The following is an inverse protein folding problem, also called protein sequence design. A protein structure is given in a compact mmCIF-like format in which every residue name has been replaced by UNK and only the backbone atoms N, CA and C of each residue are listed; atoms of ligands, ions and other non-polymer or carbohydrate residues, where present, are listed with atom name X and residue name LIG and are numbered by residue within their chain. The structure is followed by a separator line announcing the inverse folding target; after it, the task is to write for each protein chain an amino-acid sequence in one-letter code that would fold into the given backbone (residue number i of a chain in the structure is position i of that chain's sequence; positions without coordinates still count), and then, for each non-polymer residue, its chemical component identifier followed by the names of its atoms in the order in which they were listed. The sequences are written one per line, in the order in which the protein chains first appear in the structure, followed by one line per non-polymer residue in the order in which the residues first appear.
data_IF_895160786985
#
_entry.id   IF_895160786985
#
_cell.length_a   1.000
_cell.length_b   1.000
_cell.length_c   1.000
_cell.angle_alpha   90.00
_cell.angle_beta   90.00
_cell.angle_gamma   90.00
#
_symmetry.space_group_name_H-M   'P 1'
#
loop_
_entity.id
_entity.type
_entity.pdbx_description
1 polymer ?
#
# COMPACT_ATOMS: atom_id res chain seq x y z
N UNK A 1 21.81 23.50 36.70
CA UNK A 1 22.11 23.37 35.29
C UNK A 1 20.75 22.72 34.47
N UNK A 2 19.97 21.84 35.63
CA UNK A 2 18.93 20.91 35.76
C UNK A 2 17.46 21.67 35.26
N UNK A 3 16.88 22.27 35.14
CA UNK A 3 15.65 22.68 35.06
C UNK A 3 15.66 23.03 33.01
N UNK A 4 16.77 23.28 32.73
CA UNK A 4 16.65 23.41 31.30
C UNK A 4 16.30 22.26 29.67
N UNK A 5 17.11 21.24 30.72
CA UNK A 5 17.27 19.83 30.20
C UNK A 5 15.55 19.25 30.31
N UNK A 6 14.61 19.26 31.65
CA UNK A 6 13.66 18.82 31.91
C UNK A 6 12.58 19.07 30.83
N UNK A 7 12.35 20.77 30.76
CA UNK A 7 11.54 21.48 30.12
C UNK A 7 12.20 21.42 28.47
N UNK A 8 12.73 21.05 28.21
CA UNK A 8 13.37 20.87 26.73
C UNK A 8 12.70 19.50 26.40
N UNK A 9 12.80 18.03 27.65
CA UNK A 9 12.44 16.74 27.38
C UNK A 9 10.49 16.93 27.62
N UNK A 10 10.15 18.07 28.15
CA UNK A 10 8.73 17.76 27.96
C UNK A 10 7.72 18.24 26.89
N UNK A 11 8.70 19.41 26.37
CA UNK A 11 8.56 19.77 24.92
C UNK A 11 8.37 18.83 23.40
N UNK A 12 9.87 17.62 23.69
CA UNK A 12 9.89 17.22 23.02
C UNK A 12 8.51 16.04 23.50
N UNK A 13 8.65 15.89 24.21
CA UNK A 13 7.06 14.59 24.68
C UNK A 13 5.90 15.44 23.50
N UNK A 14 5.44 16.39 24.28
CA UNK A 14 4.07 17.17 23.80
C UNK A 14 3.96 17.27 22.40
N UNK A 15 5.30 17.26 21.25
CA UNK A 15 5.89 17.28 20.15
C UNK A 15 5.31 16.43 19.96
N UNK A 16 5.96 14.86 19.98
CA UNK A 16 5.44 13.68 19.76
C UNK A 16 4.06 13.39 20.20
N UNK A 17 3.33 13.65 20.86
CA UNK A 17 2.13 13.28 21.30
C UNK A 17 1.28 13.87 20.07
N UNK A 18 2.01 14.99 19.99
CA UNK A 18 1.04 15.90 19.14
C UNK A 18 1.02 15.10 17.31
N UNK A 19 2.60 14.67 16.95
CA UNK A 19 2.72 13.93 15.77
C UNK A 19 1.76 13.40 15.88
N UNK A 20 1.95 12.06 17.03
CA UNK A 20 1.30 11.00 16.83
C UNK A 20 -0.37 11.20 16.49
N UNK A 21 -1.12 11.71 17.09
CA UNK A 21 -2.38 12.46 16.72
C UNK A 21 -2.49 12.79 15.64
N UNK A 22 -1.75 13.78 14.80
CA UNK A 22 -2.05 14.42 13.60
C UNK A 22 -1.34 12.92 12.60
N UNK A 23 -0.30 12.61 12.34
CA UNK A 23 -0.13 11.88 11.78
C UNK A 23 -0.24 10.32 11.32
N UNK A 24 -1.40 9.77 12.08
CA UNK A 24 -1.48 8.20 12.18
C UNK A 24 -2.77 8.16 11.71
N UNK A 25 -3.39 8.93 11.42
CA UNK A 25 -4.78 8.92 10.04
C UNK A 25 -4.28 9.08 8.84
N UNK A 26 -3.69 10.01 8.38
CA UNK A 26 -3.11 10.25 6.83
C UNK A 26 -1.90 9.23 6.65
N UNK A 27 -0.95 8.45 7.65
CA UNK A 27 -0.25 7.45 7.64
C UNK A 27 -1.14 6.11 7.17
N UNK A 28 -2.16 6.05 7.41
CA UNK A 28 -3.52 4.90 7.36
C UNK A 28 -4.30 4.82 5.90
N UNK A 29 -4.45 6.25 5.33
CA UNK A 29 -4.76 6.25 4.42
C UNK A 29 -4.20 6.17 3.66
N UNK A 30 -2.90 6.47 3.52
CA UNK A 30 -1.99 6.74 2.75
C UNK A 30 -1.51 5.11 2.17
N UNK A 31 -1.83 4.43 3.13
CA UNK A 31 -1.57 2.88 2.99
C UNK A 31 -2.73 2.23 2.21
N UNK A 32 -4.12 2.75 2.58
CA UNK A 32 -5.15 2.42 1.86
C UNK A 32 -5.30 2.94 0.27
N UNK A 33 -4.75 4.13 -0.03
CA UNK A 33 -4.22 4.44 -1.27
C UNK A 33 -3.26 3.79 -2.41
N UNK A 34 -2.31 2.92 -1.75
CA UNK A 34 -1.49 2.03 -2.41
C UNK A 34 -1.83 0.83 -2.44
N UNK A 35 -2.59 0.02 -1.68
CA UNK A 35 -3.36 -1.05 -1.68
C UNK A 35 -4.43 -1.22 -2.48
N UNK A 36 -5.64 0.16 -2.83
CA UNK A 36 -6.58 0.18 -3.23
C UNK A 36 -5.61 0.33 -4.99
N UNK A 37 -4.43 1.25 -5.00
CA UNK A 37 -3.91 1.01 -6.63
C UNK A 37 -3.34 -0.47 -6.53
N UNK A 38 -3.11 -0.96 -5.92
CA UNK A 38 -2.21 -2.49 -6.62
C UNK A 38 -3.53 -3.17 -6.35
N UNK A 39 -4.55 -3.57 -5.82
CA UNK A 39 -6.24 -4.18 -6.18
C UNK A 39 -6.61 -4.16 -7.82
N UNK A 40 -6.59 -2.65 -7.70
CA UNK A 40 -7.02 -1.96 -9.22
C UNK A 40 -6.32 -2.53 -10.12
N UNK A 41 -4.85 -2.47 -10.41
CA UNK A 41 -3.96 -3.00 -11.29
C UNK A 41 -4.09 -4.57 -11.17
N UNK A 42 -4.22 -5.18 -10.61
CA UNK A 42 -4.44 -6.84 -10.67
C UNK A 42 -6.11 -6.83 -11.52
N UNK A 43 -6.96 -6.62 -10.77
CA UNK A 43 -8.67 -6.53 -11.76
C UNK A 43 -8.49 -6.00 -12.55
N UNK A 44 -7.54 -5.35 -13.21
CA UNK A 44 -8.22 -4.56 -14.58
C UNK A 44 -6.80 -5.13 -15.48
N UNK A 45 -5.62 -5.96 -14.59
CA UNK A 45 -4.40 -6.06 -16.12
C UNK A 45 -3.97 -4.61 -15.92
N UNK A 46 -3.75 -3.71 -15.58
CA UNK A 46 -3.32 -2.82 -16.41
C UNK A 46 -1.72 -2.90 -17.02
N UNK A 47 -0.98 -3.30 -16.11
CA UNK A 47 0.15 -3.86 -16.69
C UNK A 47 1.08 -5.21 -16.96
N UNK A 48 -0.09 -6.10 -16.96
CA UNK A 48 0.06 -7.56 -17.19
C UNK A 48 -0.01 -7.49 -18.71
N UNK A 49 0.83 -7.22 -19.95
CA UNK A 49 0.54 -7.47 -21.25
C UNK A 49 1.10 -8.88 -21.79
N UNK A 50 0.54 -9.78 -22.01
CA UNK A 50 0.00 -10.40 -22.96
C UNK A 50 -1.74 -10.19 -22.53
N UNK A 51 -2.19 -10.33 -24.00
CA UNK A 51 -3.58 -10.99 -23.84
C UNK A 51 -4.17 -12.23 -23.68
N UNK A 52 -5.17 -12.17 -22.73
CA UNK A 52 -5.69 -13.61 -22.27
C UNK A 52 -5.81 -14.75 -23.62
N UNK A 53 -5.17 -15.70 -23.39
CA UNK A 53 -4.80 -16.90 -24.30
C UNK A 53 -6.47 -16.82 -24.89
N UNK A 54 -6.99 -17.17 -26.20
CA UNK A 54 -8.48 -17.18 -26.89
C UNK A 54 -8.79 -18.14 -25.80
N UNK A 55 -8.36 -19.74 -25.82
CA UNK A 55 -9.25 -20.32 -24.90
C UNK A 55 -9.49 -19.96 -23.66
N UNK A 56 -8.56 -19.06 -22.70
CA UNK A 56 -8.95 -18.90 -21.12
C UNK A 56 -10.17 -17.56 -21.65
N UNK A 57 -10.44 -16.53 -22.77
CA UNK A 57 -11.31 -16.25 -22.54
C UNK A 57 -12.54 -16.53 -22.89
N UNK A 58 -12.81 -17.49 -23.82
CA UNK A 58 -13.35 -18.28 -24.50
C UNK A 58 -14.26 -18.89 -22.78
N UNK A 59 -13.47 -19.72 -22.14
CA UNK A 59 -14.00 -20.54 -20.48
C UNK A 59 -14.41 -19.46 -19.60
N UNK A 60 -14.18 -18.19 -19.94
CA UNK A 60 -14.73 -17.50 -18.47
C UNK A 60 -15.75 -16.84 -19.05
N UNK A 61 -15.84 -16.49 -20.41
CA UNK A 61 -16.99 -16.30 -21.39
C UNK A 61 -18.32 -16.84 -21.21
N UNK A 62 -17.92 -18.56 -21.05
CA UNK A 62 -19.11 -19.35 -20.98
C UNK A 62 -19.64 -19.47 -19.00
N UNK A 63 -18.51 -19.01 -18.49
CA UNK A 63 -18.63 -18.82 -16.92
C UNK A 63 -19.56 -17.77 -16.39
N UNK A 64 -19.60 -16.73 -17.77
CA UNK A 64 -20.17 -15.85 -17.32
C UNK A 64 -19.25 -14.29 -16.45
N UNK A 65 -17.78 -14.91 -16.57
CA UNK A 65 -16.70 -13.90 -16.25
C UNK A 65 -16.71 -12.73 -17.09
N UNK A 66 -16.21 -12.24 -16.16
CA UNK A 66 -15.13 -10.46 -16.98
C UNK A 66 -13.97 -11.21 -17.83
N UNK A 67 -13.87 -10.99 -18.86
CA UNK A 67 -12.47 -11.20 -19.59
C UNK A 67 -11.27 -10.74 -18.69
N UNK A 68 -11.17 -9.78 -18.33
CA UNK A 68 -10.48 -8.92 -17.86
C UNK A 68 -10.24 -9.37 -16.11
N UNK A 69 -10.95 -9.67 -15.11
CA UNK A 69 -10.78 -10.59 -14.26
C UNK A 69 -9.68 -12.31 -14.29
N UNK A 70 -8.13 -11.79 -14.31
CA UNK A 70 -7.23 -13.04 -14.19
C UNK A 70 -8.32 -14.15 -13.09
N UNK A 71 -8.88 -13.95 -11.85
CA UNK A 71 -8.82 -14.68 -10.90
C UNK A 71 -10.22 -14.79 -10.97
N UNK A 72 -11.08 -15.50 -11.19
CA UNK A 72 -12.51 -15.81 -11.27
C UNK A 72 -13.44 -15.99 -10.02
N UNK A 73 -12.88 -16.11 -8.95
CA UNK A 73 -13.25 -15.98 -7.56
C UNK A 73 -11.80 -16.12 -6.62
N UNK A 74 -12.30 -14.87 -5.52
CA UNK A 74 -11.20 -14.40 -4.51
C UNK A 74 -9.78 -15.27 -4.30
N UNK A 75 -8.92 -14.78 -3.72
CA UNK A 75 -7.70 -15.21 -2.99
C UNK A 75 -7.09 -14.10 -2.97
N UNK A 76 -6.06 -13.85 -4.15
CA UNK A 76 -5.27 -13.07 -4.24
C UNK A 76 -5.61 -11.34 -4.13
N UNK A 77 -6.37 -10.73 -4.65
CA UNK A 77 -6.33 -9.65 -4.78
C UNK A 77 -6.79 -9.33 -3.23
N UNK A 78 -7.79 -10.40 -2.30
CA UNK A 78 -8.71 -9.76 -1.40
C UNK A 78 -7.33 -9.98 -0.62
N UNK A 79 -6.09 -10.63 -0.89
CA UNK A 79 -5.10 -10.63 0.64
C UNK A 79 -4.16 -9.75 0.66
N UNK A 80 -4.91 -8.65 -0.35
CA UNK A 80 -3.65 -7.46 0.15
C UNK A 80 -4.82 -6.30 1.11
N UNK A 81 -3.89 -6.27 2.13
CA UNK A 81 -4.26 -5.52 3.55
C UNK A 81 -3.39 -4.66 3.76
N UNK A 82 -3.90 -3.81 4.74
CA UNK A 82 -3.10 -2.59 5.53
C UNK A 82 -3.18 -3.14 6.93
N UNK A 83 -2.19 -2.81 7.41
CA UNK A 83 -1.99 -3.39 9.00
C UNK A 83 -1.00 -1.81 9.74
N UNK A 84 -1.67 -1.38 10.57
CA UNK A 84 -1.03 -0.32 10.93
C UNK A 84 -0.11 -0.55 11.83
N UNK A 85 1.06 -0.77 12.52
CA UNK A 85 1.99 -1.68 13.17
C UNK A 85 2.44 -0.65 14.48
N UNK A 86 2.73 0.76 13.71
CA UNK A 86 2.78 1.79 14.95
C UNK A 86 2.16 3.13 14.44
N UNK A 87 1.80 4.52 14.84
CA UNK A 87 1.92 5.41 14.50
C UNK A 87 2.15 5.88 13.45
N UNK A 88 3.54 5.71 12.93
CA UNK A 88 4.66 6.16 12.08
C UNK A 88 4.88 4.96 11.42
N UNK A 89 4.15 3.86 11.21
CA UNK A 89 4.39 2.70 10.29
C UNK A 89 2.90 2.04 9.77
N UNK A 90 2.67 2.05 8.56
CA UNK A 90 1.65 1.24 8.21
C UNK A 90 2.52 -0.09 7.08
N UNK A 91 2.19 -1.18 7.33
CA UNK A 91 2.37 -2.32 5.91
C UNK A 91 1.04 -2.33 5.26
N UNK A 92 1.60 -1.89 4.21
CA UNK A 92 0.80 -2.67 2.95
C UNK A 92 1.30 -4.13 1.93
N UNK A 93 0.44 -4.80 1.75
CA UNK A 93 0.22 -6.00 1.26
C UNK A 93 0.11 -6.92 1.44
N UNK A 94 0.29 -8.35 0.77
CA UNK A 94 -0.54 -9.34 1.20
C UNK A 94 -0.24 -10.08 2.68
N UNK A 95 -1.55 -10.84 3.12
CA UNK A 95 -1.52 -10.80 4.24
C UNK A 95 -0.66 -12.62 4.63
N UNK A 96 -0.26 -12.79 3.64
CA UNK A 96 0.46 -14.25 3.94
C UNK A 96 2.21 -13.73 3.77
N UNK A 97 3.25 -14.04 4.95
CA UNK A 97 4.14 -13.89 4.71
C UNK A 97 5.32 -14.27 3.32
N UNK A 98 4.63 -15.51 2.91
CA UNK A 98 5.53 -15.77 2.15
C UNK A 98 5.21 -15.07 0.50
N UNK A 99 4.03 -14.72 -0.17
CA UNK A 99 3.57 -13.74 -0.63
C UNK A 99 4.10 -12.18 -0.67
N UNK A 100 4.51 -11.69 0.36
CA UNK A 100 5.14 -10.62 0.99
C UNK A 100 6.57 -10.60 0.14
N UNK A 101 7.17 -11.63 0.53
CA UNK A 101 8.72 -11.72 -0.04
C UNK A 101 9.01 -11.41 -1.32
N UNK A 102 7.66 -11.92 -2.01
CA UNK A 102 7.81 -12.17 -3.49
C UNK A 102 7.22 -10.90 -4.43
N UNK A 103 6.72 -9.86 -3.41
CA UNK A 103 6.02 -8.70 -4.41
C UNK A 103 7.10 -7.99 -4.97
N UNK A 104 8.28 -7.76 -4.46
CA UNK A 104 9.39 -6.66 -4.99
C UNK A 104 10.19 -8.19 -5.68
N UNK A 105 10.46 -9.22 -5.81
CA UNK A 105 11.15 -10.41 -6.21
C UNK A 105 12.20 -11.06 -5.05
N UNK A 106 12.65 -11.88 -5.22
CA UNK A 106 13.77 -12.40 -4.77
C UNK A 106 15.00 -13.29 -5.63
N UNK A 107 16.10 -12.17 -6.06
CA UNK A 107 16.87 -12.43 -6.84
C UNK A 107 17.76 -13.48 -6.71
N UNK A 108 18.16 -13.55 -5.38
CA UNK A 108 19.07 -14.87 -5.13
C UNK A 108 18.68 -16.29 -5.78
N UNK A 109 16.92 -16.75 -5.74
CA UNK A 109 16.40 -17.26 -6.05
C UNK A 109 15.71 -16.97 -7.65
N UNK A 110 16.19 -15.96 -8.33
CA UNK A 110 15.69 -15.47 -9.81
C UNK A 110 14.48 -14.94 -10.00
N UNK A 111 13.31 -15.23 -8.29
CA UNK A 111 12.18 -15.31 -8.64
C UNK A 111 11.82 -13.64 -9.12
N UNK A 112 10.93 -12.99 -9.81
CA UNK A 112 10.90 -11.64 -10.39
C UNK A 112 9.74 -11.15 -9.51
N UNK A 113 9.59 -9.99 -9.69
CA UNK A 113 9.13 -8.95 -8.81
C UNK A 113 7.77 -9.36 -9.09
N UNK A 114 6.29 -8.71 -9.00
CA UNK A 114 4.94 -8.98 -8.96
C UNK A 114 5.00 -7.44 -10.12
N UNK A 115 4.34 -7.81 -11.13
CA UNK A 115 4.36 -7.28 -12.49
C UNK A 115 3.75 -5.87 -11.83
N UNK A 116 2.95 -6.12 -11.04
CA UNK A 116 1.74 -4.82 -10.92
C UNK A 116 2.25 -4.28 -9.29
N UNK A 117 3.14 -4.26 -8.72
CA UNK A 117 3.71 -3.97 -7.50
C UNK A 117 4.07 -2.49 -7.29
N UNK A 118 5.26 -2.01 -8.13
CA UNK A 118 6.04 -1.01 -8.56
C UNK A 118 5.26 -0.01 -9.51
N UNK A 119 4.43 0.00 -10.30
CA UNK A 119 3.72 0.62 -11.18
C UNK A 119 2.76 1.16 -9.92
N UNK A 120 1.58 0.29 -9.39
CA UNK A 120 0.73 0.54 -8.04
C UNK A 120 1.36 2.12 -7.37
N UNK A 121 2.75 1.29 -6.81
CA UNK A 121 3.35 2.74 -5.89
C UNK A 121 3.56 4.04 -6.29
N UNK A 122 4.09 3.89 -7.88
CA UNK A 122 4.39 4.75 -8.54
C UNK A 122 3.09 6.18 -8.71
N UNK A 123 2.07 4.92 -9.40
CA UNK A 123 0.85 5.86 -8.94
C UNK A 123 -0.05 6.36 -8.82
N UNK A 124 0.13 5.60 -6.92
CA UNK A 124 -0.04 6.17 -5.51
C UNK A 124 0.51 7.60 -4.77
N UNK A 125 1.92 7.23 -5.33
CA UNK A 125 2.92 8.14 -5.00
C UNK A 125 2.55 9.87 -4.71
N UNK A 126 1.77 10.49 -5.92
CA UNK A 126 1.14 11.62 -5.83
C UNK A 126 -0.60 11.79 -4.62
N UNK A 127 -0.66 11.37 -4.69
CA UNK A 127 -1.89 11.04 -3.94
C UNK A 127 -1.46 10.76 -2.33
N UNK A 128 -0.52 9.75 -2.26
CA UNK A 128 0.26 9.73 -1.21
C UNK A 128 0.92 10.78 -0.27
N UNK A 129 1.58 11.13 -0.94
CA UNK A 129 2.27 12.84 -1.11
C UNK A 129 1.31 13.87 -0.26
N UNK A 130 0.30 13.80 -0.93
CA UNK A 130 -0.67 14.83 -0.44
C UNK A 130 -0.88 14.77 1.16
N UNK A 131 -1.57 13.55 1.03
CA UNK A 131 -2.20 13.01 2.16
C UNK A 131 -1.61 13.22 3.33
N UNK A 132 0.29 13.16 3.26
CA UNK A 132 1.30 12.77 4.57
C UNK A 132 1.27 14.48 4.29
N UNK A 133 1.83 15.61 3.43
CA UNK A 133 1.50 16.84 3.25
C UNK A 133 0.40 17.22 4.33
N UNK A 134 -1.07 16.93 4.47
CA UNK A 134 -1.84 17.83 4.48
C UNK A 134 -1.49 17.20 6.50
N UNK A 135 -1.35 15.74 6.68
CA UNK A 135 -0.54 15.54 8.32
C UNK A 135 0.29 16.23 8.59
N UNK A 136 1.15 16.84 7.62
CA UNK A 136 2.61 17.86 8.37
C UNK A 136 2.00 19.41 8.46
N UNK A 137 0.98 19.68 7.83
CA UNK A 137 0.36 20.83 7.85
C UNK A 137 -0.42 20.70 9.01
N UNK A 138 -0.88 19.78 9.57
CA UNK A 138 -1.90 19.80 11.02
C UNK A 138 -0.99 19.97 11.89
N UNK A 139 0.47 18.67 12.43
CA UNK A 139 1.47 19.17 12.68
C UNK A 139 2.02 20.58 13.05
N UNK A 140 2.34 20.84 12.05
CA UNK A 140 3.18 22.64 11.82
C UNK A 140 2.23 23.86 11.97
N UNK A 141 0.82 23.53 11.62
CA UNK A 141 0.24 24.50 11.80
C UNK A 141 0.22 25.47 10.23
N UNK A 142 0.57 24.57 9.07
CA UNK A 142 1.02 25.83 8.00
C UNK A 142 0.11 25.50 7.10
#
# INVERSE_FOLDING_TARGET
MEGNFDRLMELLENFKEHMEDKMASPLEEAGEIVRKNIVKGIRDQKWLMPPLAAKTGLRKAKLGHSPLILIAKGDYFASFTTERIRWDEVHVGTNHPQGRALEFGYAPRGLPARPHMTPALEESMPEVMEVIEEGYRKVFGV
#
